data_IF_640113819108
#
_entry.id   IF_640113819108
#
_cell.length_a   1.000
_cell.length_b   1.000
_cell.length_c   1.000
_cell.angle_alpha   90.00
_cell.angle_beta   90.00
_cell.angle_gamma   90.00
#
_symmetry.space_group_name_H-M   'P 1'
#
loop_
_entity.id
_entity.type
_entity.pdbx_description
1 polymer ?
#
# COMPACT_ATOMS: atom_id res chain seq x y z
N UNK A 1 20.83 -4.54 -3.49
CA UNK A 1 21.43 -3.38 -4.39
C UNK A 1 20.77 -2.19 -3.36
N UNK A 2 21.58 -1.49 -2.54
CA UNK A 2 21.23 -0.73 -1.74
C UNK A 2 20.62 0.61 -2.94
N UNK A 3 19.62 1.52 -2.96
CA UNK A 3 19.65 2.79 -3.10
C UNK A 3 19.36 3.55 -2.10
N UNK A 4 20.10 4.22 -1.85
CA UNK A 4 19.92 5.51 -1.01
C UNK A 4 19.19 6.45 -1.25
N UNK A 5 18.18 7.09 -0.89
CA UNK A 5 17.26 7.75 -1.66
C UNK A 5 17.18 9.11 -0.86
N UNK A 6 17.71 10.37 -1.08
CA UNK A 6 17.79 11.86 -0.01
C UNK A 6 16.55 12.06 0.20
N UNK A 7 16.22 12.08 2.15
CA UNK A 7 15.12 12.26 2.46
C UNK A 7 14.75 13.68 2.37
N UNK A 8 13.15 13.50 1.84
CA UNK A 8 12.07 14.74 2.44
C UNK A 8 11.18 14.11 2.96
N UNK A 9 11.26 14.21 4.86
CA UNK A 9 10.39 14.59 5.56
C UNK A 9 9.87 12.97 6.40
N UNK A 10 11.15 12.49 7.03
CA UNK A 10 10.48 11.44 8.26
C UNK A 10 9.94 10.22 7.70
N UNK A 11 9.08 10.12 6.54
CA UNK A 11 8.65 8.30 6.39
C UNK A 11 9.43 8.07 5.84
N UNK A 12 10.21 6.83 6.22
CA UNK A 12 10.74 5.53 5.44
C UNK A 12 10.08 4.63 5.03
N UNK A 13 10.32 3.96 3.46
CA UNK A 13 9.15 3.00 3.13
C UNK A 13 9.79 1.79 3.28
N UNK A 14 9.01 0.72 3.61
CA UNK A 14 9.67 -0.48 3.95
C UNK A 14 9.04 -1.53 3.02
N UNK A 15 9.75 -2.24 1.90
CA UNK A 15 8.95 -3.31 0.81
C UNK A 15 9.53 -4.18 1.59
N UNK A 16 8.14 -5.18 1.56
CA UNK A 16 7.97 -6.28 2.12
C UNK A 16 8.09 -7.57 1.22
N UNK A 17 9.30 -7.95 1.33
CA UNK A 17 9.46 -9.15 0.76
C UNK A 17 9.25 -10.29 0.69
N UNK A 18 8.60 -11.46 1.03
CA UNK A 18 8.38 -12.54 1.32
C UNK A 18 9.94 -13.00 1.48
N UNK A 19 10.06 -14.05 2.62
CA UNK A 19 11.05 -15.05 2.84
C UNK A 19 11.21 -16.25 2.08
N UNK A 20 12.16 -15.99 0.44
CA UNK A 20 12.26 -17.64 -0.09
C UNK A 20 11.47 -17.64 -1.05
N UNK A 21 10.96 -17.28 -1.97
CA UNK A 21 10.23 -17.62 -3.06
C UNK A 21 9.48 -15.95 -3.91
N UNK A 22 9.17 -16.35 -4.89
CA UNK A 22 8.27 -15.25 -5.74
C UNK A 22 7.63 -14.30 -4.83
N UNK A 23 7.56 -13.06 -5.26
CA UNK A 23 6.84 -12.11 -4.24
C UNK A 23 5.88 -12.39 -4.40
N UNK A 24 4.99 -13.15 -3.28
CA UNK A 24 3.61 -13.21 -3.03
C UNK A 24 2.79 -12.22 -3.81
N UNK A 25 1.99 -12.11 -5.25
CA UNK A 25 1.52 -11.31 -5.91
C UNK A 25 0.68 -10.67 -4.61
N UNK A 26 0.70 -9.23 -5.50
CA UNK A 26 0.47 -8.43 -3.75
C UNK A 26 -1.00 -7.92 -4.32
N UNK A 27 -1.92 -8.83 -4.81
CA UNK A 27 -2.96 -8.94 -5.24
C UNK A 27 -4.10 -8.09 -3.79
N UNK A 28 -5.29 -7.51 -4.31
CA UNK A 28 -6.24 -7.22 -3.57
C UNK A 28 -6.51 -8.62 -2.82
N UNK A 29 -6.58 -8.34 -1.44
CA UNK A 29 -7.20 -9.65 -0.50
C UNK A 29 -8.58 -8.98 -0.73
N UNK A 30 -9.10 -10.68 -0.21
CA UNK A 30 -10.82 -10.46 0.04
C UNK A 30 -11.13 -10.15 1.11
N UNK A 31 -12.59 -10.08 1.58
CA UNK A 31 -12.96 -9.80 2.81
C UNK A 31 -13.37 -8.07 3.28
N UNK A 32 -12.82 -7.46 2.15
CA UNK A 32 -13.23 -5.84 2.47
C UNK A 32 -14.14 -4.96 1.49
N UNK A 33 -15.47 -5.75 0.91
CA UNK A 33 -15.92 -5.71 -0.37
C UNK A 33 -17.65 -5.90 0.19
N UNK A 34 -17.90 -5.84 1.65
CA UNK A 34 -19.53 -5.74 2.32
C UNK A 34 -19.96 -4.53 1.66
N UNK A 35 -19.94 -3.38 1.22
CA UNK A 35 -20.66 -2.33 1.00
C UNK A 35 -19.62 -2.04 -0.79
N UNK A 36 -19.70 -1.39 -1.58
CA UNK A 36 -19.69 -0.93 -2.69
C UNK A 36 -20.26 0.68 -2.89
N UNK A 37 -19.85 1.61 -3.65
CA UNK A 37 -19.81 2.79 -3.87
C UNK A 37 -20.31 2.15 -5.43
N UNK A 38 -21.58 2.92 -5.48
CA UNK A 38 -22.49 2.78 -6.76
C UNK A 38 -21.47 3.54 -8.15
N UNK A 39 -21.90 2.91 -9.30
CA UNK A 39 -20.93 3.30 -10.59
C UNK A 39 -20.91 4.86 -10.82
N UNK A 40 -19.75 5.66 -10.81
CA UNK A 40 -19.84 7.05 -10.67
C UNK A 40 -18.58 8.08 -11.30
N UNK A 41 -17.85 8.79 -11.06
CA UNK A 41 -16.55 9.26 -11.68
C UNK A 41 -16.17 9.96 -10.47
N UNK A 42 -16.55 10.99 -9.76
CA UNK A 42 -15.86 12.19 -8.89
C UNK A 42 -16.51 11.94 -7.63
N UNK A 43 -17.76 10.73 -7.47
CA UNK A 43 -18.37 10.58 -6.03
C UNK A 43 -17.69 9.90 -4.55
N UNK A 44 -17.93 9.87 -3.80
CA UNK A 44 -17.73 9.48 -2.89
C UNK A 44 -19.01 8.69 -1.68
N UNK A 45 -18.60 7.90 -0.76
CA UNK A 45 -19.54 7.78 0.47
C UNK A 45 -20.22 8.39 1.08
N UNK A 46 -19.64 9.69 1.31
CA UNK A 46 -19.70 10.30 3.03
C UNK A 46 -19.29 9.45 3.59
N UNK A 47 -19.56 9.86 5.11
CA UNK A 47 -19.28 9.61 6.32
C UNK A 47 -18.98 7.64 6.38
N UNK A 48 -18.45 7.03 6.76
CA UNK A 48 -18.42 5.61 7.12
C UNK A 48 -17.65 5.01 8.08
N UNK A 49 -18.12 5.15 8.96
CA UNK A 49 -17.69 4.69 10.33
C UNK A 49 -16.65 3.27 10.39
N UNK A 50 -15.27 3.65 11.00
CA UNK A 50 -14.11 2.68 11.38
C UNK A 50 -14.56 1.55 12.44
N UNK A 51 -13.84 0.67 12.03
CA UNK A 51 -14.26 -0.57 13.96
C UNK A 51 -13.60 -0.43 14.53
N UNK A 52 -12.44 1.01 14.74
CA UNK A 52 -11.84 0.99 15.75
C UNK A 52 -10.88 2.60 15.64
N UNK A 53 -10.88 3.21 16.29
CA UNK A 53 -10.71 4.66 16.24
C UNK A 53 -9.00 4.28 16.01
N UNK A 54 -8.78 5.43 14.71
CA UNK A 54 -7.77 6.07 14.92
C UNK A 54 -6.87 7.28 14.82
N UNK A 55 -5.86 7.23 15.30
CA UNK A 55 -4.80 8.93 15.61
C UNK A 55 -4.05 8.79 14.39
N UNK A 56 -4.44 10.10 13.49
CA UNK A 56 -3.45 10.10 12.23
C UNK A 56 -3.37 11.56 12.27
N UNK A 57 -1.53 11.74 13.04
CA UNK A 57 -0.91 13.00 13.08
C UNK A 57 -1.99 14.07 14.15
N UNK A 58 -2.29 13.04 15.30
CA UNK A 58 -3.04 14.09 16.22
C UNK A 58 -4.41 14.23 16.17
N UNK A 59 -5.20 13.72 14.98
CA UNK A 59 -6.57 13.42 14.55
C UNK A 59 -6.93 12.54 14.71
N UNK A 60 -7.72 12.38 16.06
CA UNK A 60 -8.79 10.80 16.38
C UNK A 60 -9.77 11.07 15.73
N UNK A 61 -10.16 9.77 14.74
CA UNK A 61 -10.99 10.03 14.13
C UNK A 61 -11.49 8.67 14.20
N UNK A 62 -12.83 8.60 14.14
CA UNK A 62 -13.50 7.06 14.21
C UNK A 62 -14.66 6.73 12.65
N UNK A 63 -14.32 7.74 11.78
CA UNK A 63 -15.14 8.34 10.50
C UNK A 63 -14.11 8.26 9.31
N UNK A 64 -14.39 7.83 8.06
CA UNK A 64 -13.72 8.06 6.96
C UNK A 64 -14.54 8.15 5.59
N UNK A 65 -14.11 8.87 4.77
CA UNK A 65 -14.60 8.91 3.62
C UNK A 65 -13.96 8.24 2.39
N UNK A 66 -14.85 7.17 1.88
CA UNK A 66 -13.73 6.75 0.74
C UNK A 66 -14.19 6.97 -0.50
N UNK A 67 -13.17 7.88 -1.23
CA UNK A 67 -13.30 8.45 -2.52
C UNK A 67 -12.99 7.89 -4.02
N UNK A 68 -13.63 8.28 -4.81
CA UNK A 68 -13.95 7.13 -6.01
C UNK A 68 -12.43 7.39 -6.93
N UNK A 69 -12.17 8.65 -6.38
CA UNK A 69 -10.68 8.81 -7.44
C UNK A 69 -9.40 8.87 -6.26
N UNK A 70 -9.65 7.34 -6.28
CA UNK A 70 -8.25 6.06 -5.14
C UNK A 70 -7.75 6.13 -3.87
N UNK A 71 -8.38 7.10 -3.08
CA UNK A 71 -7.95 7.71 -1.78
C UNK A 71 -9.47 7.87 -1.00
N UNK A 72 -8.76 7.91 0.63
CA UNK A 72 -9.62 8.04 1.85
C UNK A 72 -8.97 9.36 2.45
N UNK A 73 -10.21 10.34 3.11
CA UNK A 73 -10.44 11.43 4.09
C UNK A 73 -11.20 11.29 5.04
N UNK A 74 -10.49 12.26 5.88
CA UNK A 74 -10.95 12.08 7.35
C UNK A 74 -11.84 13.42 7.71
N UNK A 75 -12.02 14.31 7.23
CA UNK A 75 -12.65 15.58 6.85
C UNK A 75 -13.64 15.81 5.98
N UNK A 76 -14.26 14.52 5.56
CA UNK A 76 -15.56 14.73 4.49
C UNK A 76 -14.89 14.06 2.98
N UNK A 77 -16.04 14.13 2.03
CA UNK A 77 -15.94 13.71 1.00
C UNK A 77 -14.43 14.35 -0.02
N UNK A 78 -14.30 14.25 -1.12
CA UNK A 78 -13.39 14.62 -1.86
C UNK A 78 -13.39 14.32 -3.23
N UNK A 79 -13.90 15.68 -3.90
CA UNK A 79 -14.35 15.02 -5.40
C UNK A 79 -13.19 15.39 -6.49
N UNK A 80 -12.40 15.89 -5.93
CA UNK A 80 -11.35 16.11 -6.86
C UNK A 80 -10.42 14.99 -7.63
N UNK A 81 -10.41 15.09 -9.02
CA UNK A 81 -9.78 14.02 -9.92
C UNK A 81 -8.54 14.52 -10.37
N UNK A 82 -7.94 15.47 -10.42
CA UNK A 82 -6.75 15.53 -10.84
C UNK A 82 -6.09 15.70 -9.45
N UNK A 83 -4.71 14.90 -9.53
CA UNK A 83 -3.60 14.77 -8.28
C UNK A 83 -2.80 15.93 -8.36
N UNK A 84 -2.74 16.21 -7.04
CA UNK A 84 -2.31 17.81 -6.76
C UNK A 84 -1.13 17.20 -6.14
N UNK A 85 0.37 17.32 -6.04
CA UNK A 85 1.32 17.16 -4.57
C UNK A 85 0.37 16.97 -3.33
N UNK A 86 0.15 15.96 -2.67
CA UNK A 86 -0.06 16.26 -1.55
C UNK A 86 0.51 17.27 -0.29
N UNK A 87 2.00 17.60 -1.16
CA UNK A 87 2.42 18.94 0.01
C UNK A 87 1.99 20.22 -0.07
N UNK A 88 0.77 20.31 -1.27
CA UNK A 88 0.64 21.55 -2.10
C UNK A 88 -0.92 21.71 -2.05
N UNK A 89 -1.54 20.78 -2.32
CA UNK A 89 -2.96 20.74 -2.82
C UNK A 89 -3.76 20.27 -1.29
N UNK A 90 -3.51 19.87 -0.44
CA UNK A 90 -4.11 19.17 0.74
C UNK A 90 -3.94 19.88 2.16
N UNK A 91 -4.05 21.60 1.93
CA UNK A 91 -4.09 22.35 3.08
C UNK A 91 -5.72 22.06 3.89
N UNK A 92 -5.93 21.34 4.78
CA UNK A 92 -7.14 21.59 5.83
C UNK A 92 -7.89 20.02 5.85
N UNK A 93 -7.12 19.25 4.88
CA UNK A 93 -7.54 17.59 4.46
C UNK A 93 -6.58 16.99 4.91
N UNK A 94 -6.85 15.46 5.96
CA UNK A 94 -6.12 14.75 6.10
C UNK A 94 -6.36 13.65 4.74
N UNK A 95 -5.67 12.87 4.64
CA UNK A 95 -6.05 11.70 3.37
C UNK A 95 -4.77 11.00 3.03
N UNK A 96 -5.43 9.86 3.24
CA UNK A 96 -4.66 8.23 2.88
C UNK A 96 -4.79 7.84 1.19
N UNK A 97 -3.94 8.12 0.54
CA UNK A 97 -3.81 7.69 -1.18
C UNK A 97 -3.22 6.68 -1.40
N UNK A 98 -3.73 5.54 -1.85
CA UNK A 98 -3.08 4.47 -2.19
C UNK A 98 -2.57 4.60 -3.37
N UNK A 99 -3.38 5.37 -4.13
CA UNK A 99 -3.36 5.61 -5.91
C UNK A 99 -4.71 6.82 -6.24
N UNK A 100 -3.92 8.08 -5.53
CA UNK A 100 -4.94 9.46 -6.16
C UNK A 100 -4.63 9.57 -7.99
N UNK A 101 -5.61 9.18 -8.44
CA UNK A 101 -5.80 9.51 -10.05
C UNK A 101 -7.80 9.15 -10.14
N UNK A 102 -7.61 9.83 -11.53
CA UNK A 102 -9.16 10.33 -12.04
C UNK A 102 -9.80 8.60 -12.55
N UNK A 103 -10.19 8.43 -11.52
CA UNK A 103 -10.57 6.99 -11.41
C UNK A 103 -12.31 6.93 -12.55
N UNK A 104 -12.76 6.45 -13.35
CA UNK A 104 -14.26 6.73 -14.13
C UNK A 104 -14.49 5.00 -13.77
N UNK A 105 -15.62 5.21 -12.66
CA UNK A 105 -16.12 3.34 -12.73
C UNK A 105 -17.65 3.44 -13.46
N UNK A 106 -17.72 4.42 -14.52
CA UNK A 106 -19.12 4.77 -15.51
C UNK A 106 -19.11 3.37 -16.47
N UNK A 107 -17.93 3.21 -16.99
CA UNK A 107 -17.44 2.26 -18.17
C UNK A 107 -18.08 0.95 -17.85
N UNK A 108 -18.53 0.47 -18.65
CA UNK A 108 -19.80 -1.21 -18.62
C UNK A 108 -18.26 -1.82 -18.42
N UNK A 109 -16.73 -2.10 -18.33
CA UNK A 109 -16.10 -2.75 -18.00
C UNK A 109 -15.17 -2.78 -16.78
N UNK A 110 -15.76 -1.49 -16.66
CA UNK A 110 -15.16 -1.29 -14.87
C UNK A 110 -15.19 -2.18 -13.91
N UNK A 111 -14.31 -2.41 -12.82
CA UNK A 111 -14.93 -3.05 -11.13
C UNK A 111 -15.51 -1.24 -10.70
N UNK A 112 -16.31 -1.67 -9.38
CA UNK A 112 -16.63 -0.72 -8.46
C UNK A 112 -15.65 -0.42 -7.51
N UNK A 113 -15.61 0.84 -6.63
CA UNK A 113 -14.87 1.11 -5.21
C UNK A 113 -15.61 -0.02 -4.17
N UNK A 114 -15.26 -0.92 -4.02
CA UNK A 114 -16.10 -1.94 -2.42
C UNK A 114 -14.99 -1.22 -1.47
N UNK A 115 -15.55 -1.59 -0.10
CA UNK A 115 -15.41 -1.14 1.04
C UNK A 115 -15.74 -1.89 1.96
N UNK A 116 -15.27 -2.14 3.44
CA UNK A 116 -15.84 -2.72 4.72
C UNK A 116 -15.10 -2.91 5.87
N UNK A 117 -15.38 -3.62 6.56
CA UNK A 117 -14.58 -3.84 7.26
C UNK A 117 -14.14 -5.39 7.49
N UNK A 118 -13.04 -5.89 8.43
CA UNK A 118 -12.54 -7.28 8.31
C UNK A 118 -11.57 -7.77 9.11
N UNK A 119 -10.66 -8.79 8.78
CA UNK A 119 -9.58 -8.69 9.46
C UNK A 119 -8.42 -9.22 8.88
N UNK A 120 -7.14 -8.40 8.90
CA UNK A 120 -5.34 -8.61 8.34
C UNK A 120 -4.66 -8.82 9.48
N UNK A 121 -3.84 -9.71 8.73
CA UNK A 121 -2.61 -10.21 9.77
C UNK A 121 -3.34 -10.67 11.30
N UNK A 122 -4.45 -11.38 11.28
CA UNK A 122 -4.99 -11.60 12.78
C UNK A 122 -5.77 -10.76 13.08
N UNK A 123 -6.07 -9.17 12.77
CA UNK A 123 -6.10 -8.21 14.01
C UNK A 123 -7.65 -7.70 12.95
N UNK A 124 -8.72 -6.54 13.58
CA UNK A 124 -9.29 -6.14 13.24
C UNK A 124 -9.21 -4.97 12.11
N UNK A 125 -9.67 -5.19 11.06
CA UNK A 125 -9.50 -3.92 10.13
C UNK A 125 -10.35 -3.27 9.27
N UNK A 126 -10.09 -2.11 8.55
CA UNK A 126 -10.92 -1.58 7.12
C UNK A 126 -10.28 -1.72 6.10
N UNK A 127 -10.63 -2.02 4.98
CA UNK A 127 -10.26 -1.55 3.67
C UNK A 127 -11.00 -1.04 2.79
N UNK A 128 -10.45 -0.55 1.87
CA UNK A 128 -10.87 0.23 0.67
C UNK A 128 -10.65 -0.65 -0.72
N UNK A 129 -11.11 -1.02 -1.88
CA UNK A 129 -10.79 -1.51 -2.97
C UNK A 129 -11.20 -0.80 -4.37
N UNK A 130 -10.21 -0.74 -5.09
CA UNK A 130 -10.54 -0.38 -6.50
C UNK A 130 -10.30 -1.50 -7.06
N UNK A 131 -10.76 -2.36 -7.39
CA UNK A 131 -10.91 -3.87 -8.54
C UNK A 131 -11.01 -3.43 -9.44
N UNK A 132 -10.30 -3.53 -10.80
CA UNK A 132 -10.48 -3.35 -12.29
C UNK A 132 -11.08 -2.39 -12.75
N UNK A 133 -10.73 -0.79 -11.97
CA UNK A 133 -10.89 0.09 -12.15
C UNK A 133 -10.98 0.92 -13.42
N UNK A 134 -11.63 1.53 -14.28
CA UNK A 134 -10.86 2.27 -15.74
C UNK A 134 -10.96 3.49 -14.91
N UNK A 135 -11.09 4.26 -16.10
CA UNK A 135 -10.30 5.82 -16.04
C UNK A 135 -11.11 7.08 -17.11
N UNK A 136 -11.25 8.41 -17.03
CA UNK A 136 -12.19 9.10 -17.20
C UNK A 136 -12.38 9.15 -18.77
N UNK A 137 -12.69 9.06 -19.45
CA UNK A 137 -14.14 9.54 -19.39
C UNK A 137 -14.83 7.67 -19.87
N UNK A 138 -14.80 7.28 -19.09
CA UNK A 138 -15.55 5.67 -18.84
C UNK A 138 -14.78 5.07 -20.10
N UNK A 139 -13.43 4.85 -19.84
CA UNK A 139 -12.45 4.29 -20.35
C UNK A 139 -12.13 2.96 -19.54
N UNK A 140 -11.96 1.55 -20.48
CA UNK A 140 -11.72 0.58 -19.94
C UNK A 140 -10.67 -0.65 -20.69
N UNK A 141 -10.30 0.29 -21.68
CA UNK A 141 -9.23 -0.42 -22.45
C UNK A 141 -8.02 -0.72 -21.55
N UNK A 142 -7.85 -0.03 -20.72
CA UNK A 142 -7.11 -0.22 -19.10
C UNK A 142 -7.33 -0.28 -18.42
N UNK A 143 -6.86 -1.45 -17.05
CA UNK A 143 -7.77 -1.26 -15.69
C UNK A 143 -6.79 -1.42 -14.99
N UNK A 144 -7.06 -0.92 -13.19
CA UNK A 144 -6.16 -0.69 -12.46
C UNK A 144 -6.51 -1.43 -10.83
N UNK A 145 -5.72 -2.53 -10.14
CA UNK A 145 -6.29 -2.55 -9.30
C UNK A 145 -5.01 -2.97 -7.93
N UNK A 146 -6.18 -1.80 -6.83
CA UNK A 146 -5.52 -1.26 -5.69
C UNK A 146 -6.01 -1.44 -4.58
N UNK A 147 -5.61 -1.66 -3.42
CA UNK A 147 -6.50 -1.68 -1.78
C UNK A 147 -5.51 -0.63 -1.45
N UNK A 148 -6.32 0.00 -0.03
CA UNK A 148 -5.82 0.09 1.10
C UNK A 148 -6.33 -0.63 2.24
N UNK A 149 -5.46 -0.61 3.12
CA UNK A 149 -5.81 -1.66 4.38
C UNK A 149 -5.86 -1.08 6.02
N UNK A 150 -6.23 -0.39 6.54
CA UNK A 150 -5.72 0.32 7.62
C UNK A 150 -5.81 -1.00 8.97
N UNK A 151 -4.98 -1.31 9.99
CA UNK A 151 -5.38 -2.44 10.99
C UNK A 151 -5.46 -2.11 12.20
N UNK A 152 -5.81 -2.21 12.56
CA UNK A 152 -5.87 -1.76 14.07
C UNK A 152 -4.64 -2.39 15.38
N UNK A 153 -4.12 -1.63 15.74
CA UNK A 153 -2.85 -1.61 16.14
C UNK A 153 -3.22 -1.15 18.07
N UNK A 154 -4.27 -1.21 18.47
CA UNK A 154 -4.71 -0.56 19.69
C UNK A 154 -4.03 -1.77 20.81
N UNK A 155 -3.06 -2.64 20.30
CA UNK A 155 -2.37 -3.82 21.63
C UNK A 155 -1.27 -2.83 21.53
N UNK A 156 -0.83 -2.06 20.92
CA UNK A 156 0.61 -0.96 21.12
C UNK A 156 0.01 -0.06 22.20
N UNK A 157 -1.06 0.87 21.48
CA UNK A 157 -1.52 2.34 21.82
C UNK A 157 -2.89 2.77 21.54
N UNK A 158 -3.92 2.67 22.20
CA UNK A 158 -4.96 3.81 21.37
C UNK A 158 -4.86 4.72 20.44
N UNK A 159 -5.63 4.17 19.74
CA UNK A 159 -5.68 4.74 18.16
C UNK A 159 -4.33 4.70 16.96
N UNK A 160 -3.45 3.94 17.78
CA UNK A 160 -2.63 3.15 17.16
C UNK A 160 -2.97 2.27 15.76
N UNK A 161 -2.63 2.52 14.13
CA UNK A 161 -2.90 1.68 13.68
C UNK A 161 -1.60 1.24 12.77
N UNK A 162 -1.67 0.14 11.44
CA UNK A 162 -1.40 0.32 10.66
C UNK A 162 -1.97 0.83 8.87
N UNK A 163 -1.44 1.22 7.79
CA UNK A 163 -1.62 1.33 6.52
C UNK A 163 -0.76 0.27 5.65
N UNK A 164 -1.70 -0.48 5.29
CA UNK A 164 -1.14 -1.50 3.64
C UNK A 164 -1.37 -0.53 2.45
N UNK A 165 -0.61 -0.54 1.49
CA UNK A 165 -1.24 -0.45 0.40
C UNK A 165 -1.11 -1.99 -0.60
N UNK A 166 -1.68 -1.90 -1.24
CA UNK A 166 -1.37 -3.04 -2.32
C UNK A 166 -1.63 -2.74 -3.38
N UNK A 167 -1.17 -3.31 -4.62
CA UNK A 167 -1.20 -3.34 -5.85
C UNK A 167 -1.26 -4.57 -6.69
N UNK A 168 -2.10 -4.94 -7.16
CA UNK A 168 -2.11 -5.31 -8.55
C UNK A 168 -2.13 -4.84 -9.86
N UNK A 169 -2.46 -5.56 -11.32
CA UNK A 169 -2.38 -4.31 -12.06
C UNK A 169 -2.39 -2.68 -11.88
N UNK A 170 -1.32 -1.83 -12.75
CA UNK A 170 -1.24 -0.62 -12.64
C UNK A 170 -1.35 -0.14 -14.05
N UNK A 171 -2.46 -0.07 -15.21
CA UNK A 171 -1.97 0.54 -16.03
C UNK A 171 -2.49 1.50 -16.75
N UNK A 172 -2.85 2.41 -16.37
CA UNK A 172 -2.75 3.69 -16.52
C UNK A 172 -2.52 4.99 -15.20
N UNK A 173 -2.70 5.82 -15.43
CA UNK A 173 -2.11 6.70 -14.27
C UNK A 173 -2.95 7.90 -14.47
N UNK A 174 -3.70 8.75 -15.77
CA UNK A 174 -4.39 9.30 -15.66
C UNK A 174 -6.05 9.50 -16.43
N UNK A 175 -6.37 10.48 -16.04
CA UNK A 175 -7.85 10.81 -17.05
C UNK A 175 -7.48 11.31 -18.28
N UNK A 176 -8.51 11.21 -19.44
CA UNK A 176 -8.78 11.63 -20.36
C UNK A 176 -8.27 13.14 -20.38
N UNK A 177 -8.33 13.93 -21.99
CA UNK A 177 -8.38 15.44 -22.18
C UNK A 177 -9.34 16.16 -21.38
N UNK A 178 -10.57 16.13 -21.34
CA UNK A 178 -11.33 16.55 -20.10
C UNK A 178 -11.39 16.28 -18.99
N UNK A 179 -10.65 15.01 -18.36
CA UNK A 179 -10.27 15.44 -16.94
C UNK A 179 -9.08 15.95 -16.55
N UNK A 180 -8.37 14.88 -16.11
CA UNK A 180 -6.90 15.11 -15.79
C UNK A 180 -6.07 15.24 -16.91
N UNK A 181 -6.35 15.68 -18.15
CA UNK A 181 -5.18 15.57 -19.29
C UNK A 181 -4.53 15.39 -19.83
N UNK A 182 -5.23 13.83 -19.98
CA UNK A 182 -4.16 12.83 -20.50
C UNK A 182 -4.61 11.94 -21.48
N UNK A 183 -4.00 11.03 -22.58
CA UNK A 183 -4.35 10.46 -23.56
C UNK A 183 -4.09 9.08 -23.53
N UNK A 184 -5.20 8.22 -23.29
CA UNK A 184 -5.24 6.86 -23.37
C UNK A 184 -4.73 6.36 -21.70
N UNK A 185 -5.02 7.14 -20.92
CA UNK A 185 -4.70 6.42 -19.76
C UNK A 185 -2.85 7.26 -18.99
N UNK A 186 -2.66 7.88 -20.10
CA UNK A 186 -1.09 8.35 -20.09
C UNK A 186 -1.11 9.68 -20.32
N UNK A 187 0.24 10.38 -19.66
CA UNK A 187 0.65 12.09 -19.42
C UNK A 187 -0.09 12.65 -18.76
N UNK A 188 -0.61 13.92 -18.68
CA UNK A 188 -1.39 14.63 -17.72
C UNK A 188 -1.06 14.70 -16.57
N UNK A 189 -1.36 14.71 -16.09
CA UNK A 189 -1.32 14.91 -14.59
C UNK A 189 -1.23 13.79 -13.90
N UNK A 190 -0.49 12.93 -13.44
CA UNK A 190 0.04 11.54 -13.00
C UNK A 190 -0.45 11.46 -11.93
N UNK A 191 -1.02 10.45 -11.56
CA UNK A 191 -1.47 9.33 -10.14
C UNK A 191 -0.15 9.71 -8.93
N UNK A 192 -0.78 10.26 -8.01
CA UNK A 192 -0.17 10.05 -6.53
C UNK A 192 -0.33 9.19 -5.39
N UNK A 193 0.81 8.52 -4.80
CA UNK A 193 1.06 7.63 -4.14
C UNK A 193 1.23 8.39 -2.64
N UNK A 194 0.63 8.23 -1.48
CA UNK A 194 1.38 8.76 -0.22
C UNK A 194 -0.07 8.73 0.58
N UNK A 195 0.22 9.78 1.68
CA UNK A 195 -0.37 10.24 2.92
C UNK A 195 -0.28 11.68 3.29
N UNK A 196 -1.10 12.33 3.41
CA UNK A 196 -1.19 13.73 4.08
C UNK A 196 -1.61 14.05 5.09
N UNK A 197 -1.26 14.74 6.64
CA UNK A 197 -2.22 15.11 7.41
C UNK A 197 -3.04 16.11 7.81
N UNK A 198 -3.05 17.12 6.11
CA UNK A 198 -4.01 18.02 6.00
C UNK A 198 -3.06 19.62 6.34
N UNK A 199 -1.95 19.43 6.37
CA UNK A 199 -0.82 20.30 6.71
C UNK A 199 0.30 21.40 5.62
N UNK A 200 -0.34 20.77 4.65
CA UNK A 200 0.74 20.98 3.43
C UNK A 200 1.93 20.22 3.22
N UNK A 201 2.82 20.94 3.17
CA UNK A 201 4.10 20.36 2.83
C UNK A 201 4.98 20.51 4.44
N UNK A 202 4.36 20.86 5.61
CA UNK A 202 5.05 20.28 6.57
C UNK A 202 5.40 19.47 7.19
N UNK A 203 7.53 19.71 7.25
CA UNK A 203 7.89 18.61 7.67
C UNK A 203 7.13 17.11 8.59
N UNK A 204 7.46 16.34 8.27
CA UNK A 204 7.21 14.96 8.84
C UNK A 204 6.06 14.28 8.70
N UNK A 205 4.77 14.93 8.09
CA UNK A 205 3.27 15.27 7.84
C UNK A 205 3.07 14.39 6.86
N UNK A 206 3.86 14.46 5.80
CA UNK A 206 3.17 13.79 4.31
C UNK A 206 4.54 12.83 3.85
N UNK A 207 3.61 11.61 3.18
CA UNK A 207 4.07 11.15 2.37
C UNK A 207 3.92 11.50 1.09
N UNK A 208 4.93 11.22 0.14
CA UNK A 208 4.99 10.83 -1.67
C UNK A 208 5.81 10.19 -2.16
N UNK A 209 4.99 9.20 -2.71
CA UNK A 209 5.82 7.47 -3.30
C UNK A 209 7.24 8.32 -4.40
N UNK A 210 7.66 8.05 -4.28
CA UNK A 210 8.74 7.95 -5.48
C UNK A 210 7.73 7.56 -6.77
N UNK A 211 8.21 8.47 -7.84
CA UNK A 211 7.36 8.28 -9.20
C UNK A 211 6.38 9.09 -8.75
N UNK A 212 5.54 9.23 -8.29
CA UNK A 212 3.96 10.67 -7.72
C UNK A 212 4.49 11.60 -8.44
N UNK A 213 3.56 12.12 -9.41
CA UNK A 213 3.32 12.79 -10.57
C UNK A 213 3.84 12.84 -11.59
N UNK A 214 4.98 11.47 -11.89
CA UNK A 214 5.77 11.36 -13.08
C UNK A 214 5.47 10.89 -13.98
N UNK A 215 4.94 11.24 -15.14
CA UNK A 215 4.51 10.60 -16.35
C UNK A 215 4.73 9.29 -16.56
N UNK A 216 4.27 7.73 -16.25
CA UNK A 216 4.93 6.68 -16.58
C UNK A 216 5.57 6.23 -15.54
N UNK A 217 5.75 6.91 -14.59
CA UNK A 217 6.37 6.44 -13.33
C UNK A 217 5.52 5.04 -12.69
N UNK A 218 5.09 5.31 -11.64
CA UNK A 218 4.10 4.47 -11.11
C UNK A 218 3.56 2.85 -11.76
N UNK A 219 3.12 3.30 -13.40
CA UNK A 219 2.08 2.34 -14.30
C UNK A 219 3.19 0.94 -13.84
N UNK A 220 2.59 -0.45 -14.57
CA UNK A 220 3.07 -1.29 -15.12
C UNK A 220 4.50 -0.85 -16.21
N UNK A 221 5.60 -1.58 -15.95
CA UNK A 221 6.96 -1.10 -16.12
C UNK A 221 7.48 0.15 -16.15
N UNK A 222 6.96 0.71 -15.55
CA UNK A 222 7.46 2.41 -14.95
C UNK A 222 8.60 2.15 -14.42
N UNK A 223 9.69 3.36 -14.43
CA UNK A 223 11.09 3.06 -13.07
C UNK A 223 10.52 3.04 -11.97
N UNK A 224 8.77 3.30 -11.13
CA UNK A 224 8.51 3.19 -9.82
C UNK A 224 7.61 2.30 -9.90
N UNK A 225 7.73 1.36 -10.76
CA UNK A 225 6.05 0.72 -11.24
C UNK A 225 5.79 0.10 -9.11
N UNK A 226 4.21 0.20 -9.07
CA UNK A 226 3.48 -0.59 -8.53
C UNK A 226 3.02 -1.29 -8.50
N UNK A 227 3.10 -2.26 -9.58
CA UNK A 227 2.34 -3.71 -9.65
C UNK A 227 2.54 -4.94 -8.68
N UNK A 228 2.34 -5.72 -8.03
CA UNK A 228 2.53 -6.51 -7.17
C UNK A 228 3.32 -6.17 -6.51
N UNK A 229 2.91 -5.43 -5.72
CA UNK A 229 3.91 -4.53 -4.51
C UNK A 229 2.80 -4.23 -3.24
N UNK A 230 3.35 -4.22 -2.24
CA UNK A 230 3.06 -4.12 -1.08
C UNK A 230 3.88 -3.36 -0.06
N UNK A 231 3.05 -1.89 0.33
CA UNK A 231 3.86 -0.90 1.06
C UNK A 231 2.99 -0.80 2.48
N UNK A 232 3.80 -1.06 3.50
CA UNK A 232 3.52 -1.21 5.47
C UNK A 232 3.88 0.33 5.66
N UNK A 233 3.04 0.97 6.44
CA UNK A 233 3.52 2.07 7.09
C UNK A 233 2.34 2.12 8.49
N UNK A 234 3.22 2.51 9.57
CA UNK A 234 3.08 2.33 11.29
C UNK A 234 2.62 3.49 11.42
N UNK A 235 1.91 3.86 11.89
CA UNK A 235 1.30 4.97 12.60
C UNK A 235 0.80 4.69 14.36
N UNK A 236 2.03 5.21 15.08
CA UNK A 236 2.25 5.00 16.71
C UNK A 236 2.43 6.75 16.91
N UNK A 237 1.44 7.11 18.01
CA UNK A 237 1.12 8.05 18.42
C UNK A 237 1.13 9.25 17.52
N UNK A 238 0.18 9.01 16.68
CA UNK A 238 -0.17 9.16 15.53
C UNK A 238 0.75 10.28 14.81
N UNK A 239 2.07 9.15 14.97
CA UNK A 239 3.46 9.82 13.34
C UNK A 239 3.00 8.69 12.48
N UNK A 240 2.80 8.91 11.49
CA UNK A 240 3.10 7.47 10.74
C UNK A 240 4.71 7.65 10.64
N UNK A 241 5.38 6.29 11.02
CA UNK A 241 6.77 5.71 11.25
C UNK A 241 7.15 4.59 10.13
N UNK A 242 8.20 4.99 9.34
CA UNK A 242 8.94 3.89 8.50
C UNK A 242 9.13 2.41 8.94
N UNK A 243 8.78 1.39 8.59
CA UNK A 243 9.02 0.06 8.99
C UNK A 243 10.44 -0.03 8.23
N UNK A 244 11.54 -0.22 8.75
CA UNK A 244 12.94 -0.87 8.42
C UNK A 244 12.35 -1.71 8.58
N UNK A 245 12.39 -3.04 7.62
CA UNK A 245 12.56 -4.16 7.95
C UNK A 245 13.96 -4.43 7.34
N UNK A 246 14.01 -4.86 9.07
CA UNK A 246 15.41 -5.83 9.19
C UNK A 246 15.67 -7.20 8.58
N UNK A 247 16.37 -7.26 7.50
CA UNK A 247 16.45 -8.51 7.23
C UNK A 247 16.50 -9.52 7.87
N UNK A 248 15.90 -10.70 8.03
CA UNK A 248 16.40 -11.77 9.17
C UNK A 248 17.83 -12.07 8.94
N UNK A 249 18.83 -12.45 9.28
CA UNK A 249 19.61 -12.68 9.65
C UNK A 249 19.87 -13.68 8.95
N UNK A 250 20.65 -14.43 7.61
CA UNK A 250 20.59 -15.55 7.13
C UNK A 250 21.07 -16.81 7.82
N UNK A 251 20.74 -16.65 9.71
CA UNK A 251 21.32 -17.60 10.95
C UNK A 251 20.17 -18.80 10.12
N UNK A 252 19.06 -18.70 9.80
CA UNK A 252 18.65 -20.18 9.49
C UNK A 252 18.86 -20.85 8.71
N UNK A 253 19.93 -20.82 7.69
CA UNK A 253 20.39 -21.43 6.46
C UNK A 253 21.70 -21.62 7.55
N UNK A 254 22.76 -21.25 7.89
CA UNK A 254 23.71 -21.36 9.08
C UNK A 254 23.51 -22.72 9.46
N UNK A 255 22.37 -22.51 10.58
CA UNK A 255 21.71 -23.67 11.23
C UNK A 255 21.75 -25.08 10.79
N UNK A 256 21.27 -25.01 9.63
CA UNK A 256 20.56 -26.41 8.90
C UNK A 256 21.82 -26.79 8.05
N UNK A 257 23.09 -25.82 7.88
CA UNK A 257 24.43 -26.23 7.27
C UNK A 257 25.41 -27.01 8.65
N UNK A 258 25.02 -26.24 9.71
CA UNK A 258 26.09 -26.21 10.85
C UNK A 258 25.36 -27.94 11.76
N UNK A 259 24.34 -28.27 11.43
CA UNK A 259 23.69 -29.41 12.14
C UNK A 259 24.32 -30.75 10.55
N UNK A 260 24.21 -30.75 9.58
CA UNK A 260 24.34 -31.12 8.52
C UNK A 260 26.07 -31.41 8.53
N UNK A 261 27.08 -30.86 9.28
CA UNK A 261 28.06 -30.81 9.33
C UNK A 261 29.02 -32.20 10.47
N UNK A 262 28.37 -31.36 11.29
CA UNK A 262 28.22 -32.48 12.78
C UNK A 262 27.36 -33.69 12.56
N UNK A 263 27.00 -34.03 11.98
CA UNK A 263 26.27 -35.29 11.79
C UNK A 263 26.98 -35.97 10.77
N UNK A 264 27.83 -35.34 9.78
CA UNK A 264 28.80 -36.23 9.02
C UNK A 264 30.42 -36.40 9.70
N UNK A 265 30.52 -35.89 10.29
CA UNK A 265 31.68 -35.81 11.55
C UNK A 265 31.17 -37.25 12.56
N UNK A 266 30.56 -37.44 12.68
CA UNK A 266 30.32 -38.39 13.68
C UNK A 266 29.86 -39.77 12.93
N UNK A 267 30.14 -39.61 11.44
CA UNK A 267 29.49 -41.11 10.83
C UNK A 267 30.90 -41.73 10.86
N UNK A 268 32.18 -41.51 11.17
CA UNK A 268 33.93 -41.62 10.87
C UNK A 268 34.29 -42.11 11.64
N UNK A 269 34.09 -42.74 12.90
CA UNK A 269 34.70 -43.54 14.13
C UNK A 269 35.27 -44.75 13.43
N UNK A 270 36.17 -45.21 13.21
CA UNK A 270 36.93 -46.66 13.01
C UNK A 270 36.67 -47.43 13.82
N UNK A 271 36.17 -48.56 13.68
CA UNK A 271 36.11 -49.82 14.65
C UNK A 271 37.15 -50.56 15.25
N UNK A 272 37.67 -50.31 16.55
CA UNK A 272 38.73 -51.34 17.02
C UNK A 272 39.19 -52.17 16.75
N UNK A 273 40.40 -52.35 16.54
CA UNK A 273 41.13 -53.83 15.91
C UNK A 273 41.22 -54.93 17.13
N UNK A 274 40.61 -55.92 17.00
CA UNK A 274 41.49 -57.31 18.17
C UNK A 274 42.72 -57.67 17.67
N UNK A 275 43.26 -57.28 18.61
CA UNK A 275 44.64 -57.78 18.35
C UNK A 275 44.57 -59.30 18.85
N UNK A 276 44.56 -60.54 18.51
CA UNK A 276 44.42 -61.84 18.81
C UNK A 276 46.31 -62.07 18.77
N UNK A 277 46.57 -62.04 20.32
CA UNK A 277 47.87 -63.13 20.15
C UNK A 277 48.24 -64.48 19.94
N UNK A 278 49.49 -65.25 19.45
CA UNK A 278 49.40 -66.31 19.11
C UNK A 278 50.49 -66.29 20.46
#
# INVERSE_FOLDING_TARGET
>A
LYVEQEFYGGAVLSLSLAPGGQPASAATVAGFNSQTLARNDDGSTGSVALPFMVNFFGRACSNISVNNNGNLTFSGPRSDFTPVGLGTGCSGTAIIAPFFADVDTRGAGSGVTAYGTGTYEGRQAFGATWDKVGYYSGATDKLNSFQVILVNRSDVATGDFDIFFRYGSIQWETGGGGGSGGSGGRGGHSAFMGFNAGTGNAPGTYYAAPGSLQNGALIDGGANALKDREFKFEVRGGVAEPVTIVPEPASRGMLVLGFGAVAVVARRRPSPHTMIRA
#
